data_IF_043133304096
#
_entry.id   IF_043133304096
#
_cell.length_a   1.000
_cell.length_b   1.000
_cell.length_c   1.000
_cell.angle_alpha   90.00
_cell.angle_beta   90.00
_cell.angle_gamma   90.00
#
_symmetry.space_group_name_H-M   'P 1'
#
loop_
_entity.id
_entity.type
_entity.pdbx_description
1 polymer ?
#
# COMPACT_ATOMS: atom_id res chain seq x y z
N UNK A 1 -5.26 4.87 41.80
CA UNK A 1 -6.36 4.73 40.74
C UNK A 1 -6.25 3.14 40.29
N UNK A 2 -7.05 2.18 39.98
CA UNK A 2 -6.84 1.05 39.41
C UNK A 2 -7.52 0.87 38.32
N UNK A 3 -6.40 0.59 36.96
CA UNK A 3 -6.95 0.64 34.84
C UNK A 3 -6.17 -1.00 34.94
N UNK A 4 -6.55 -1.35 34.04
CA UNK A 4 -5.85 -2.02 32.87
C UNK A 4 -4.59 -1.72 32.18
N UNK A 5 -3.40 -2.33 32.50
CA UNK A 5 -2.37 -2.00 31.48
C UNK A 5 -2.48 -2.24 30.49
N UNK A 6 -1.23 -1.80 29.63
CA UNK A 6 -1.12 -1.98 27.87
C UNK A 6 -1.15 -3.45 27.34
N UNK A 7 -1.02 -4.53 28.24
CA UNK A 7 -1.28 -5.54 28.00
C UNK A 7 -2.77 -6.66 28.85
N UNK A 8 -3.61 -5.46 29.19
CA UNK A 8 -5.04 -6.28 29.60
C UNK A 8 -4.56 -6.87 31.15
N UNK A 9 -3.71 -6.67 32.12
CA UNK A 9 -3.52 -7.09 33.24
C UNK A 9 -3.75 -5.56 34.22
N UNK A 10 -4.75 -6.02 35.65
CA UNK A 10 -5.08 -5.20 36.64
C UNK A 10 -4.03 -4.48 37.45
N UNK A 11 -3.40 -3.10 37.22
CA UNK A 11 -2.28 -2.55 37.77
C UNK A 11 -3.33 -1.31 38.71
N UNK A 12 -2.48 -1.11 40.00
CA UNK A 12 -2.90 0.01 40.33
C UNK A 12 -1.69 0.91 40.93
N UNK A 13 -1.86 2.25 40.05
CA UNK A 13 -1.44 3.53 39.79
C UNK A 13 -1.14 4.42 41.15
N UNK A 14 0.01 4.96 41.47
CA UNK A 14 -0.05 5.70 42.18
C UNK A 14 -0.30 7.58 42.19
N UNK A 15 -0.26 7.50 41.10
CA UNK A 15 -0.90 8.98 40.35
C UNK A 15 -0.61 8.95 38.99
N UNK A 16 -1.22 9.82 38.31
CA UNK A 16 -1.89 10.46 37.26
C UNK A 16 -0.78 10.52 36.14
N UNK A 17 0.48 10.83 36.86
CA UNK A 17 2.00 10.90 35.62
C UNK A 17 2.20 9.35 35.73
N UNK A 18 2.24 8.34 36.17
CA UNK A 18 2.67 7.70 36.06
C UNK A 18 1.17 6.68 35.20
N UNK A 19 0.35 6.71 34.67
CA UNK A 19 -0.44 6.68 33.57
C UNK A 19 0.23 6.85 32.43
N UNK A 20 0.44 8.69 32.57
CA UNK A 20 0.86 9.43 31.42
C UNK A 20 2.12 9.16 30.78
N UNK A 21 3.30 8.43 31.74
CA UNK A 21 4.65 7.68 31.37
C UNK A 21 4.28 6.47 30.76
N UNK A 22 3.23 5.56 31.30
CA UNK A 22 2.74 4.30 30.80
C UNK A 22 2.27 4.49 29.52
N UNK A 23 1.18 5.30 29.21
CA UNK A 23 0.62 5.73 28.02
C UNK A 23 1.84 6.41 26.59
N UNK A 24 2.77 6.99 26.85
CA UNK A 24 3.65 7.73 26.13
C UNK A 24 4.29 6.69 25.62
N UNK A 25 4.85 6.10 26.06
CA UNK A 25 5.64 4.98 25.61
C UNK A 25 4.87 3.67 24.61
N UNK A 26 3.60 3.29 25.08
CA UNK A 26 2.75 2.58 23.93
C UNK A 26 2.20 3.38 23.12
N UNK A 27 2.24 4.67 23.00
CA UNK A 27 1.60 5.39 22.12
C UNK A 27 2.46 5.90 21.01
N UNK A 28 3.92 6.02 21.58
CA UNK A 28 4.87 6.17 20.48
C UNK A 28 5.54 5.23 19.74
N UNK A 29 4.87 3.96 20.57
CA UNK A 29 5.40 2.56 19.73
C UNK A 29 4.26 2.40 18.99
N UNK A 30 2.76 2.68 18.61
CA UNK A 30 1.84 2.26 17.90
C UNK A 30 1.81 3.57 16.61
N UNK A 31 2.52 4.56 16.77
CA UNK A 31 2.98 6.08 16.06
C UNK A 31 4.40 5.15 14.96
N UNK A 32 4.91 4.23 15.58
CA UNK A 32 5.98 3.34 14.70
C UNK A 32 5.50 2.27 13.90
N UNK A 33 4.32 1.44 14.38
CA UNK A 33 3.51 0.68 13.93
C UNK A 33 2.86 1.67 12.73
N UNK A 34 2.17 2.55 12.81
CA UNK A 34 1.59 3.07 11.87
C UNK A 34 2.19 3.43 11.19
N UNK A 35 3.36 4.72 10.94
CA UNK A 35 4.46 5.05 10.38
C UNK A 35 4.81 3.51 9.17
N UNK A 36 5.22 2.49 9.77
CA UNK A 36 5.53 1.59 8.90
C UNK A 36 4.58 0.89 7.95
N UNK A 37 3.20 0.58 8.96
CA UNK A 37 1.74 0.42 7.84
C UNK A 37 1.59 1.55 6.76
N UNK A 38 1.63 2.53 6.59
CA UNK A 38 1.74 3.98 5.76
C UNK A 38 2.63 3.38 4.42
N UNK A 39 4.11 3.82 5.00
CA UNK A 39 4.57 3.43 4.52
C UNK A 39 4.95 2.28 3.68
N UNK A 40 4.63 0.37 4.17
CA UNK A 40 4.52 -0.42 3.14
C UNK A 40 3.26 0.16 2.09
N UNK A 41 2.28 0.38 2.73
CA UNK A 41 0.80 0.64 1.77
C UNK A 41 0.94 1.79 0.55
N UNK A 42 1.74 2.80 1.01
CA UNK A 42 2.44 3.56 0.18
C UNK A 42 3.45 3.12 -0.87
N UNK A 43 4.37 2.24 -0.81
CA UNK A 43 5.33 1.80 -1.60
C UNK A 43 4.87 0.84 -2.22
N UNK A 44 3.98 -0.07 -2.41
CA UNK A 44 2.37 -0.95 -2.90
C UNK A 44 2.41 -0.12 -3.98
N UNK A 45 0.95 1.62 -3.29
CA UNK A 45 0.64 2.20 -4.37
C UNK A 45 1.48 2.70 -5.50
N UNK A 46 2.94 2.95 -5.05
CA UNK A 46 3.93 3.63 -6.24
C UNK A 46 4.51 2.28 -7.23
N UNK A 47 4.63 1.86 -5.94
CA UNK A 47 4.91 0.36 -7.75
C UNK A 47 3.82 -0.57 -8.11
N UNK A 48 2.93 -0.09 -7.51
CA UNK A 48 1.52 -0.52 -8.92
C UNK A 48 1.37 0.78 -9.89
N UNK A 49 1.51 1.86 -9.48
CA UNK A 49 1.47 3.06 -9.79
C UNK A 49 2.93 2.50 -11.13
N UNK A 50 3.86 2.99 -10.81
CA UNK A 50 4.94 2.57 -11.40
C UNK A 50 5.07 1.10 -12.43
N UNK A 51 4.49 -0.30 -12.17
CA UNK A 51 3.92 -0.65 -13.06
C UNK A 51 3.09 -0.59 -14.15
N UNK A 52 1.91 0.10 -13.68
CA UNK A 52 0.54 0.29 -15.07
C UNK A 52 1.42 1.37 -16.07
N UNK A 53 2.10 2.52 -15.41
CA UNK A 53 2.81 3.58 -15.94
C UNK A 53 3.65 2.78 -17.35
N UNK A 54 4.51 1.71 -16.63
CA UNK A 54 5.24 1.06 -17.73
C UNK A 54 4.70 0.39 -18.91
N UNK A 55 3.66 -0.35 -18.17
CA UNK A 55 2.30 -0.94 -19.12
C UNK A 55 1.83 -0.32 -20.39
N UNK A 56 1.29 1.07 -20.14
CA UNK A 56 0.74 1.38 -20.76
C UNK A 56 1.49 2.46 -21.75
N UNK A 57 2.81 3.09 -21.28
CA UNK A 57 3.75 3.29 -22.34
C UNK A 57 4.15 2.09 -23.26
N UNK A 58 4.97 0.93 -22.70
CA UNK A 58 5.01 0.02 -23.52
C UNK A 58 3.69 -0.21 -24.53
N UNK A 59 2.85 0.19 -24.15
CA UNK A 59 1.17 -0.62 -25.17
C UNK A 59 1.58 0.56 -26.02
N UNK A 60 1.25 2.16 -25.67
CA UNK A 60 1.43 3.23 -26.95
C UNK A 60 2.63 2.83 -27.94
N UNK A 61 3.74 2.51 -27.53
CA UNK A 61 5.24 2.27 -28.09
C UNK A 61 5.12 1.45 -29.07
N UNK A 62 4.34 0.35 -29.33
CA UNK A 62 3.87 -0.66 -29.83
C UNK A 62 5.02 -1.79 -29.01
N UNK A 63 5.61 -2.02 -28.10
CA UNK A 63 6.55 -2.45 -27.44
C UNK A 63 5.92 -3.99 -27.02
N UNK A 64 4.69 -3.75 -26.73
CA UNK A 64 3.90 -4.89 -26.22
C UNK A 64 2.59 -5.41 -26.51
N UNK A 65 2.68 -6.50 -27.72
CA UNK A 65 1.29 -7.26 -28.21
C UNK A 65 1.48 -8.12 -27.76
N UNK A 66 -0.04 -8.79 -27.25
CA UNK A 66 -0.65 -9.78 -26.90
C UNK A 66 -1.94 -10.04 -27.14
N UNK A 67 -2.51 -9.38 -28.32
CA UNK A 67 -3.33 -9.59 -29.17
C UNK A 67 -3.16 -11.33 -29.67
N UNK A 68 -4.51 -12.01 -29.23
CA UNK A 68 -4.87 -13.45 -29.87
C UNK A 68 -3.78 -14.20 -29.07
N UNK A 69 -3.54 -13.91 -28.00
CA UNK A 69 -2.61 -15.07 -26.79
C UNK A 69 -3.96 -15.25 -25.57
N UNK A 70 -2.65 -16.54 -25.53
CA UNK A 70 -3.98 -17.32 -24.26
C UNK A 70 -3.56 -16.64 -23.33
N UNK A 71 -4.34 -16.25 -22.03
CA UNK A 71 -4.48 -15.98 -20.65
C UNK A 71 -2.75 -16.25 -20.17
N UNK A 72 -2.25 -17.62 -20.44
CA UNK A 72 -1.08 -18.30 -20.33
C UNK A 72 -0.03 -17.87 -20.32
N UNK A 73 -0.08 -17.53 -21.80
CA UNK A 73 0.58 -17.33 -22.46
C UNK A 73 1.15 -15.50 -22.51
N UNK A 74 -0.09 -14.86 -22.15
CA UNK A 74 -0.07 -13.07 -21.25
C UNK A 74 1.03 -13.47 -20.28
N UNK A 75 0.60 -14.18 -19.50
CA UNK A 75 1.41 -14.11 -18.16
C UNK A 75 2.85 -14.27 -17.96
N UNK A 76 3.46 -15.18 -18.73
CA UNK A 76 4.75 -15.54 -19.23
C UNK A 76 5.34 -14.04 -20.11
N UNK A 77 4.41 -13.56 -20.84
CA UNK A 77 4.87 -12.18 -21.42
C UNK A 77 5.26 -11.05 -20.37
N UNK A 78 4.40 -11.17 -19.49
CA UNK A 78 4.76 -10.26 -18.43
C UNK A 78 5.80 -10.55 -17.18
N UNK A 79 5.93 -11.72 -17.27
CA UNK A 79 7.08 -12.20 -16.23
C UNK A 79 8.02 -11.46 -16.62
N UNK A 80 8.35 -12.07 -18.12
CA UNK A 80 9.92 -11.88 -18.70
C UNK A 80 9.93 -10.29 -19.38
N UNK A 81 9.07 -9.36 -19.26
CA UNK A 81 9.36 -8.11 -19.46
C UNK A 81 9.13 -7.75 -17.70
N UNK A 82 9.42 -8.21 -16.64
CA UNK A 82 9.79 -8.62 -15.54
C UNK A 82 8.54 -7.30 -14.76
N UNK A 83 7.71 -7.64 -14.97
CA UNK A 83 6.39 -7.09 -14.27
C UNK A 83 6.34 -7.64 -13.39
N UNK A 84 5.95 -6.80 -11.75
CA UNK A 84 5.86 -7.24 -10.59
C UNK A 84 4.28 -7.97 -10.56
N UNK A 85 4.16 -9.07 -9.76
CA UNK A 85 2.36 -9.41 -9.86
C UNK A 85 1.96 -8.69 -7.99
N UNK A 86 0.81 -8.41 -8.11
CA UNK A 86 0.36 -8.16 -6.89
C UNK A 86 -1.20 -8.91 -6.92
N UNK A 87 -0.94 -10.01 -6.70
CA UNK A 87 -2.33 -10.83 -5.89
C UNK A 87 -2.29 -10.21 -4.80
N UNK A 88 -3.62 -10.88 -4.01
CA UNK A 88 -4.45 -10.39 -2.93
C UNK A 88 -3.80 -11.32 -1.74
N UNK A 89 -2.72 -11.52 -0.79
CA UNK A 89 -1.97 -12.68 -0.53
C UNK A 89 -2.73 -13.45 -0.22
N UNK A 90 -2.45 -14.93 0.05
CA UNK A 90 -2.98 -15.92 0.16
C UNK A 90 -2.53 -16.28 1.49
N UNK A 91 -3.20 -15.53 2.43
CA UNK A 91 -3.58 -15.54 3.77
C UNK A 91 -4.42 -15.93 4.69
N UNK A 92 -5.56 -16.42 3.74
CA UNK A 92 -6.92 -17.03 4.48
C UNK A 92 -6.72 -18.32 3.22
N UNK A 93 -6.59 -19.42 4.06
CA UNK A 93 -6.72 -20.84 3.64
C UNK A 93 -8.25 -20.48 3.99
N UNK A 94 -9.20 -20.53 3.19
CA UNK A 94 -10.66 -21.18 3.28
C UNK A 94 -10.70 -22.29 3.18
N UNK A 95 -10.30 -23.49 3.06
CA UNK A 95 -10.90 -24.35 2.90
C UNK A 95 -12.22 -24.86 2.06
N UNK A 96 -12.36 -24.43 1.12
CA UNK A 96 -13.76 -24.61 0.12
C UNK A 96 -13.30 -25.21 -1.03
N UNK A 97 -13.52 -26.60 -1.35
CA UNK A 97 -13.45 -26.66 -2.57
C UNK A 97 -14.45 -26.83 -3.60
N UNK A 98 -14.77 -26.03 -4.38
CA UNK A 98 -14.76 -25.93 -6.14
C UNK A 98 -13.83 -25.28 -6.99
N UNK A 99 -13.69 -26.60 -7.57
CA UNK A 99 -12.74 -26.22 -9.40
C UNK A 99 -13.70 -25.15 -9.93
N UNK A 100 -12.70 -23.88 -9.99
CA UNK A 100 -12.58 -22.86 -11.27
C UNK A 100 -11.93 -22.79 -10.93
N UNK A 101 -10.71 -23.36 -11.67
CA UNK A 101 -9.30 -22.78 -12.07
C UNK A 101 -9.11 -21.17 -12.59
N UNK A 102 -9.30 -20.24 -11.61
CA UNK A 102 -8.93 -18.24 -12.12
C UNK A 102 -8.24 -17.93 -10.79
N UNK A 103 -7.60 -18.65 -10.29
CA UNK A 103 -6.72 -18.05 -8.82
C UNK A 103 -5.41 -18.16 -9.18
N UNK A 104 -5.05 -16.93 -10.25
CA UNK A 104 -3.81 -16.90 -10.70
C UNK A 104 -2.93 -15.88 -11.02
N UNK A 105 -3.65 -14.67 -10.95
CA UNK A 105 -3.47 -13.53 -12.13
C UNK A 105 -3.10 -12.38 -11.41
N UNK A 106 -2.11 -12.24 -10.36
CA UNK A 106 -1.81 -11.19 -9.63
C UNK A 106 -0.93 -9.41 -10.73
N UNK A 107 -1.51 -9.89 -12.35
CA UNK A 107 -1.37 -8.82 -13.35
C UNK A 107 -2.55 -8.35 -13.16
N UNK A 108 -3.99 -8.98 -12.85
CA UNK A 108 -5.56 -7.96 -13.22
C UNK A 108 -5.30 -6.63 -12.98
N UNK A 109 -4.16 -6.00 -12.22
CA UNK A 109 -4.36 -4.73 -12.01
C UNK A 109 -3.76 -3.74 -13.22
N UNK A 110 -3.18 -5.04 -13.90
CA UNK A 110 -2.39 -4.26 -15.26
C UNK A 110 -3.43 -4.19 -16.58
N UNK A 111 -4.41 -5.81 -16.31
CA UNK A 111 -5.18 -6.08 -17.14
C UNK A 111 -6.74 -5.29 -16.97
N UNK A 112 -6.78 -5.13 -16.13
CA UNK A 112 -8.27 -4.32 -16.12
C UNK A 112 -8.37 -2.86 -16.15
N UNK A 113 -6.81 -2.74 -16.51
CA UNK A 113 -6.61 -1.09 -17.17
C UNK A 113 -8.22 -0.83 -18.19
N UNK A 114 -8.68 0.47 -18.20
CA UNK A 114 -9.96 1.26 -18.68
C UNK A 114 -8.58 1.55 -20.09
N UNK A 115 -9.89 0.96 -22.05
CA UNK A 115 -8.62 1.83 -22.85
C UNK A 115 -8.67 3.22 -23.28
N UNK A 116 -9.36 3.49 -22.43
CA UNK A 116 -9.05 5.31 -22.22
C UNK A 116 -7.67 5.93 -22.11
N UNK A 117 -7.46 5.03 -21.23
CA UNK A 117 -5.98 5.35 -20.09
C UNK A 117 -4.37 5.21 -21.16
N UNK A 118 -4.55 4.34 -22.54
CA UNK A 118 -3.77 5.01 -23.65
C UNK A 118 -3.88 5.86 -24.48
N UNK A 119 -4.69 7.19 -24.13
CA UNK A 119 -4.39 8.25 -24.70
C UNK A 119 -3.50 9.08 -24.00
N UNK A 120 -2.94 10.09 -24.59
CA UNK A 120 -1.31 10.43 -23.97
C UNK A 120 -2.21 11.68 -22.96
N UNK A 121 -3.29 12.24 -23.17
CA UNK A 121 -3.40 12.90 -21.48
C UNK A 121 -3.68 12.14 -20.57
N UNK A 122 -4.35 10.49 -20.50
CA UNK A 122 -4.74 10.06 -19.53
C UNK A 122 -3.10 9.16 -18.91
N UNK A 123 -2.41 9.16 -20.05
CA UNK A 123 -1.11 8.42 -19.40
C UNK A 123 -0.27 9.83 -18.93
N UNK A 124 -0.21 10.78 -19.55
CA UNK A 124 0.21 12.32 -18.50
C UNK A 124 -0.14 11.99 -16.92
N UNK A 125 -1.73 11.71 -17.22
CA UNK A 125 -2.02 12.26 -15.62
C UNK A 125 -2.02 10.90 -14.88
N UNK A 126 -1.73 9.60 -15.61
CA UNK A 126 -1.09 8.79 -14.67
C UNK A 126 0.56 8.98 -14.57
N UNK A 127 1.41 9.66 -15.26
CA UNK A 127 2.47 9.89 -14.65
C UNK A 127 2.73 10.86 -13.63
N UNK A 128 1.90 12.17 -13.48
CA UNK A 128 1.92 13.05 -12.96
C UNK A 128 1.45 12.30 -11.30
N UNK A 129 0.45 11.37 -11.35
CA UNK A 129 0.05 11.14 -10.29
C UNK A 129 0.97 9.92 -9.05
N UNK A 130 2.09 9.12 -10.24
CA UNK A 130 2.77 8.75 -9.83
C UNK A 130 3.96 9.21 -9.22
N UNK A 131 4.19 10.42 -9.91
CA UNK A 131 5.27 11.61 -9.58
C UNK A 131 5.13 12.37 -8.06
N UNK A 132 3.34 12.13 -7.80
CA UNK A 132 3.21 12.71 -6.63
C UNK A 132 3.26 11.34 -5.37
N UNK A 133 2.38 10.59 -5.77
CA UNK A 133 3.31 9.39 -4.83
C UNK A 133 4.08 9.24 -4.68
N UNK A 134 5.16 9.57 -5.42
CA UNK A 134 7.08 8.99 -5.22
C UNK A 134 6.86 9.86 -4.19
N UNK A 135 6.59 12.05 -4.13
CA UNK A 135 6.96 12.34 -3.21
C UNK A 135 6.42 12.77 -2.07
N UNK A 136 4.99 11.83 -1.97
CA UNK A 136 4.75 11.75 -0.62
C UNK A 136 5.68 10.01 -0.03
N UNK A 137 5.91 9.57 -0.63
CA UNK A 137 6.59 8.41 -0.03
C UNK A 137 8.14 8.95 0.53
N UNK A 138 8.93 9.66 -0.29
CA UNK A 138 9.62 10.54 0.19
C UNK A 138 9.53 11.41 1.58
N UNK A 139 8.42 11.95 1.70
CA UNK A 139 7.95 12.69 2.67
C UNK A 139 7.97 12.05 3.89
N UNK A 140 6.91 10.78 3.99
CA UNK A 140 6.41 10.28 4.92
C UNK A 140 7.74 9.60 5.36
N UNK A 141 8.63 8.86 4.49
CA UNK A 141 10.10 8.15 4.75
C UNK A 141 10.68 9.13 5.91
N UNK A 142 11.02 10.79 5.69
CA UNK A 142 11.47 11.57 6.35
C UNK A 142 11.12 12.01 7.63
N UNK A 143 9.90 11.84 7.44
CA UNK A 143 8.50 12.43 8.80
C UNK A 143 8.76 11.13 10.19
N UNK A 144 9.42 11.88 11.54
CA UNK A 144 9.43 11.29 12.33
C UNK A 144 8.30 10.72 12.84
N UNK A 145 8.48 9.60 13.74
CA UNK A 145 7.06 9.12 14.78
C UNK A 145 6.00 10.52 15.28
N UNK A 146 7.34 11.14 15.71
CA UNK A 146 7.16 11.69 16.76
C UNK A 146 6.27 13.29 16.15
N UNK A 147 6.65 13.33 14.87
CA UNK A 147 6.45 14.55 14.62
C UNK A 147 4.61 14.38 13.81
N UNK A 148 4.80 12.92 13.20
CA UNK A 148 3.44 12.44 13.00
C UNK A 148 2.55 12.69 13.87
N UNK A 149 3.29 12.06 15.21
CA UNK A 149 2.19 12.71 16.45
C UNK A 149 2.00 14.18 16.92
N UNK A 150 3.33 14.53 17.03
CA UNK A 150 2.73 16.45 17.37
C UNK A 150 2.07 16.73 16.11
N UNK A 151 1.44 16.59 14.97
CA UNK A 151 0.64 17.20 13.74
C UNK A 151 -1.10 16.72 14.01
N UNK A 152 -1.05 15.40 14.90
CA UNK A 152 -1.89 14.78 15.11
C UNK A 152 -2.89 15.64 16.26
N UNK A 153 -1.74 15.79 17.11
CA UNK A 153 -2.27 16.69 18.21
C UNK A 153 -2.48 18.01 18.13
N UNK A 154 -1.60 18.72 17.23
CA UNK A 154 -2.15 20.03 16.61
C UNK A 154 -3.41 19.82 15.32
N UNK A 155 -3.77 19.41 14.81
CA UNK A 155 -4.86 19.00 14.48
C UNK A 155 -6.37 18.93 15.08
N UNK A 156 -6.34 18.27 16.20
CA UNK A 156 -6.80 17.64 17.24
C UNK A 156 -7.07 19.50 18.33
N UNK A 157 -6.49 19.99 18.17
CA UNK A 157 -6.06 21.10 18.95
C UNK A 157 -6.79 22.59 18.12
N UNK A 158 -6.94 22.16 16.75
CA UNK A 158 -7.55 23.22 15.84
C UNK A 158 -8.90 22.68 15.75
N UNK A 159 -8.97 21.74 15.55
CA UNK A 159 -10.68 20.75 16.18
C UNK A 159 -11.50 21.20 17.27
#
# INVERSE_FOLDING_TARGET
>A
MVCFDGNGRIKKYNSAEEILLEFYDYRLEYYRKRKDHMLKVLALEVNQLRNKARFIQMKIDHNLEFEGLRKAEIIKLLESEGFERFGHGKEEKSDDEDQTGNDGDGYNYLMNTKSWSFCKEEAQKLMNKKAEKEKELIVLQKKTPQEIWKEDLDTFLDE
#
